data_IF_595570190423
#
_entry.id   IF_595570190423
#
_cell.length_a   1.000
_cell.length_b   1.000
_cell.length_c   1.000
_cell.angle_alpha   90.00
_cell.angle_beta   90.00
_cell.angle_gamma   90.00
#
_symmetry.space_group_name_H-M   'P 1'
#
loop_
_entity.id
_entity.type
_entity.pdbx_description
1 polymer ?
#
# COMPACT_ATOMS: atom_id res chain seq x y z
N UNK A 1 33.16 -30.06 16.74
CA UNK A 1 32.64 -29.00 16.28
C UNK A 1 31.29 -29.60 15.40
N UNK A 2 31.34 -30.08 14.50
CA UNK A 2 30.14 -30.81 13.84
C UNK A 2 29.00 -31.38 14.18
N UNK A 3 29.24 -31.67 15.23
CA UNK A 3 27.76 -32.07 16.39
C UNK A 3 26.76 -30.91 16.67
N UNK A 4 27.64 -29.52 16.97
CA UNK A 4 26.58 -28.49 17.10
C UNK A 4 25.78 -28.42 16.17
N UNK A 5 26.01 -28.20 14.93
CA UNK A 5 25.45 -27.36 13.59
C UNK A 5 24.34 -28.61 13.69
N UNK A 6 24.09 -29.89 14.22
CA UNK A 6 23.09 -30.80 14.14
C UNK A 6 22.10 -30.70 14.68
N UNK A 7 22.39 -30.19 15.92
CA UNK A 7 21.20 -29.98 16.90
C UNK A 7 20.73 -28.40 15.97
N UNK A 8 21.67 -27.10 16.41
CA UNK A 8 20.98 -26.06 15.80
C UNK A 8 19.43 -26.44 14.46
N UNK A 9 20.65 -27.59 13.20
CA UNK A 9 19.36 -27.51 12.42
C UNK A 9 18.11 -28.07 12.99
N UNK A 10 18.07 -28.98 13.97
CA UNK A 10 16.77 -30.12 14.21
C UNK A 10 15.76 -28.54 14.95
N UNK A 11 16.25 -27.93 15.68
CA UNK A 11 15.96 -26.98 16.66
C UNK A 11 15.04 -25.94 15.03
N UNK A 12 15.72 -25.13 14.26
CA UNK A 12 15.27 -24.44 13.30
C UNK A 12 14.62 -25.65 12.54
N UNK A 13 14.73 -26.44 12.27
CA UNK A 13 13.50 -27.17 11.50
C UNK A 13 12.43 -27.50 12.56
N UNK A 14 12.49 -27.70 13.44
CA UNK A 14 11.29 -27.54 14.92
C UNK A 14 10.77 -26.64 14.86
N UNK A 15 11.51 -25.05 14.61
CA UNK A 15 10.60 -23.93 14.66
C UNK A 15 9.55 -23.81 13.08
N UNK A 16 10.36 -23.97 12.28
CA UNK A 16 9.80 -24.27 10.82
C UNK A 16 8.30 -24.86 10.93
N UNK A 17 8.57 -25.81 11.65
CA UNK A 17 7.26 -26.63 11.31
C UNK A 17 6.26 -26.58 12.34
N UNK A 18 6.60 -25.40 13.53
CA UNK A 18 5.43 -24.77 14.37
C UNK A 18 4.93 -23.83 13.83
N UNK A 19 6.13 -22.89 12.77
CA UNK A 19 5.38 -21.90 11.74
C UNK A 19 4.49 -22.40 10.98
N UNK A 20 4.61 -23.05 9.96
CA UNK A 20 3.90 -23.99 8.81
C UNK A 20 2.29 -23.76 9.35
N UNK A 21 1.73 -24.54 10.53
CA UNK A 21 0.63 -24.47 10.57
C UNK A 21 0.16 -23.16 10.73
N UNK A 22 0.72 -21.95 11.64
CA UNK A 22 0.36 -20.89 11.69
C UNK A 22 0.69 -19.43 10.17
N UNK A 23 1.64 -20.34 9.51
CA UNK A 23 1.40 -20.25 7.82
C UNK A 23 0.45 -19.97 7.04
N UNK A 24 -0.15 -21.21 7.18
CA UNK A 24 -0.68 -22.29 6.46
C UNK A 24 -2.75 -21.24 6.66
N UNK A 25 -2.59 -21.31 8.14
CA UNK A 25 -3.74 -20.79 8.67
C UNK A 25 -3.99 -19.38 8.57
N UNK A 26 -3.03 -18.46 8.39
CA UNK A 26 -2.75 -17.08 7.80
C UNK A 26 -3.38 -16.96 6.07
N UNK A 27 -2.70 -17.97 5.35
CA UNK A 27 -3.02 -17.75 4.16
C UNK A 27 -4.23 -18.35 3.51
N UNK A 28 -5.03 -19.32 4.58
CA UNK A 28 -6.37 -19.70 4.07
C UNK A 28 -7.26 -18.65 4.13
N UNK A 29 -6.98 -17.99 5.96
CA UNK A 29 -7.77 -16.88 6.34
C UNK A 29 -7.82 -15.84 5.38
N UNK A 30 -6.04 -15.54 4.87
CA UNK A 30 -6.21 -14.31 3.26
C UNK A 30 -7.31 -15.02 2.12
N UNK A 31 -6.85 -15.69 1.56
CA UNK A 31 -7.54 -16.74 0.55
C UNK A 31 -9.12 -16.46 0.90
N UNK A 32 -9.48 -16.29 2.05
CA UNK A 32 -10.66 -16.62 1.83
C UNK A 32 -11.35 -15.06 2.48
N UNK A 33 -10.64 -13.94 2.90
CA UNK A 33 -11.10 -12.77 2.55
C UNK A 33 -10.70 -12.53 1.01
N UNK A 34 -10.10 -12.39 0.29
CA UNK A 34 -9.95 -12.29 -1.16
C UNK A 34 -11.34 -12.40 -1.98
N UNK A 35 -11.78 -14.06 -1.20
CA UNK A 35 -12.94 -14.61 -2.38
C UNK A 35 -13.95 -14.30 -1.43
N UNK A 36 -14.46 -13.52 -0.07
CA UNK A 36 -15.62 -12.90 0.48
C UNK A 36 -16.23 -12.16 -0.05
N UNK A 37 -17.45 -12.43 -0.43
CA UNK A 37 -18.29 -11.72 -1.22
C UNK A 37 -19.73 -11.24 -0.51
N UNK A 38 -19.37 -11.34 0.65
CA UNK A 38 -20.61 -11.70 1.42
C UNK A 38 -21.22 -10.09 1.50
N UNK A 39 -22.71 -9.62 1.96
CA UNK A 39 -23.19 -8.46 1.58
C UNK A 39 -22.39 -7.20 3.03
N UNK A 40 -22.42 -6.33 2.57
CA UNK A 40 -21.87 -4.82 3.49
C UNK A 40 -22.68 -4.68 4.02
N UNK A 41 -22.46 -5.28 5.48
CA UNK A 41 -22.77 -4.95 7.21
C UNK A 41 -22.11 -3.90 7.37
N UNK A 42 -22.70 -2.42 7.78
CA UNK A 42 -22.21 -1.31 8.84
C UNK A 42 -20.51 -0.75 8.27
N UNK A 43 -20.37 -0.86 7.06
CA UNK A 43 -19.17 0.11 6.77
C UNK A 43 -19.50 1.12 7.39
N UNK A 44 -18.89 1.65 7.91
CA UNK A 44 -18.29 3.21 8.16
C UNK A 44 -17.63 3.55 7.20
N UNK A 45 -18.32 4.69 6.15
CA UNK A 45 -17.58 5.30 4.68
C UNK A 45 -16.97 6.45 5.37
N UNK A 46 -16.89 7.26 6.50
CA UNK A 46 -16.59 7.96 6.90
C UNK A 46 -15.03 7.73 6.86
N UNK A 47 -14.56 6.84 7.81
CA UNK A 47 -13.26 5.94 8.10
C UNK A 47 -12.81 5.46 6.96
N UNK A 48 -13.42 4.47 6.47
CA UNK A 48 -12.95 4.26 4.82
C UNK A 48 -12.36 5.58 4.17
N UNK A 49 -13.11 7.14 3.59
CA UNK A 49 -12.79 7.18 3.20
C UNK A 49 -11.84 8.20 3.45
N UNK A 50 -11.53 8.39 4.85
CA UNK A 50 -10.46 8.98 5.45
C UNK A 50 -9.25 8.22 5.65
N UNK A 51 -9.40 6.60 5.59
CA UNK A 51 -7.82 6.03 5.58
C UNK A 51 -7.60 6.01 4.00
N UNK A 52 -8.70 5.80 2.91
CA UNK A 52 -8.08 5.35 1.78
C UNK A 52 -7.70 7.25 0.61
N UNK A 53 -8.22 8.61 1.23
CA UNK A 53 -7.88 9.53 1.27
C UNK A 53 -6.80 9.82 1.35
N UNK A 54 -5.78 9.66 2.55
CA UNK A 54 -5.10 10.02 2.93
C UNK A 54 -3.81 8.76 2.34
N UNK A 55 -4.27 7.77 2.49
CA UNK A 55 -3.21 6.82 1.59
C UNK A 55 -2.92 7.75 0.18
N UNK A 56 -4.07 7.91 -0.73
CA UNK A 56 -3.81 8.61 -1.66
C UNK A 56 -2.88 10.12 -1.91
N UNK A 57 -3.20 10.70 -1.00
CA UNK A 57 -2.06 11.62 -0.52
C UNK A 57 -0.60 11.29 -0.09
N UNK A 58 -0.68 10.49 0.18
CA UNK A 58 0.81 10.02 0.48
C UNK A 58 1.27 9.27 -0.96
N UNK A 59 0.64 8.63 -1.55
CA UNK A 59 1.18 8.08 -2.66
C UNK A 59 1.12 9.31 -3.99
N UNK A 60 0.58 10.12 -3.80
CA UNK A 60 0.37 11.78 -4.58
C UNK A 60 1.79 12.39 -3.95
N UNK A 61 2.02 12.57 -3.16
CA UNK A 61 3.15 13.44 -2.37
C UNK A 61 4.78 12.04 -2.76
N UNK A 62 4.29 11.14 -2.65
CA UNK A 62 5.44 10.26 -3.14
C UNK A 62 5.79 10.44 -4.89
N UNK A 63 5.18 10.55 -5.41
CA UNK A 63 4.88 10.58 -7.39
C UNK A 63 5.48 12.15 -7.19
N UNK A 64 5.29 13.10 -6.38
CA UNK A 64 5.94 14.11 -6.63
C UNK A 64 7.24 14.17 -6.16
N UNK A 65 7.83 13.62 -4.93
CA UNK A 65 9.12 13.55 -4.42
C UNK A 65 9.74 12.53 -5.34
N UNK A 66 9.74 11.70 -5.97
CA UNK A 66 10.27 10.94 -6.91
C UNK A 66 10.35 12.01 -8.00
N UNK A 67 9.65 12.85 -8.68
CA UNK A 67 9.70 13.39 -9.92
C UNK A 67 11.16 14.59 -9.69
N UNK A 68 10.71 15.37 -8.66
CA UNK A 68 11.42 16.47 -8.45
C UNK A 68 13.11 15.87 -7.93
N UNK A 69 13.16 14.49 -7.51
CA UNK A 69 14.36 13.45 -6.79
C UNK A 69 14.93 13.35 -8.38
N UNK A 70 14.47 12.60 -9.23
CA UNK A 70 14.85 12.31 -10.22
C UNK A 70 15.47 13.32 -11.16
N UNK A 71 14.60 14.40 -11.04
CA UNK A 71 15.09 15.79 -11.85
C UNK A 71 16.04 16.60 -11.52
N UNK A 72 16.22 17.09 -10.26
CA UNK A 72 16.69 17.95 -9.63
C UNK A 72 17.64 17.82 -8.49
N UNK A 73 17.28 16.64 -7.75
CA UNK A 73 17.81 16.28 -6.21
C UNK A 73 18.93 15.34 -6.34
N UNK A 74 18.87 14.43 -7.40
CA UNK A 74 19.65 13.61 -7.73
C UNK A 74 21.13 13.59 -7.30
N UNK A 75 21.52 14.94 -8.19
CA UNK A 75 23.18 15.37 -7.77
C UNK A 75 23.22 15.50 -6.49
N UNK A 76 22.60 15.98 -5.57
CA UNK A 76 22.54 16.69 -4.38
C UNK A 76 22.47 15.32 -2.91
N UNK A 77 21.62 14.52 -3.46
CA UNK A 77 21.24 13.19 -2.76
C UNK A 77 22.47 12.27 -3.04
N UNK A 78 23.20 12.31 -4.12
CA UNK A 78 24.34 11.58 -4.30
C UNK A 78 25.40 12.04 -3.79
N UNK A 79 25.49 13.41 -3.15
CA UNK A 79 26.66 13.55 -2.65
C UNK A 79 26.46 12.67 -1.24
N UNK A 80 26.02 12.19 -0.75
CA UNK A 80 25.57 11.88 0.86
C UNK A 80 25.34 10.45 0.74
N UNK A 81 24.34 9.73 -0.17
CA UNK A 81 24.55 8.65 -0.08
C UNK A 81 24.50 8.24 -1.90
N UNK A 82 24.94 6.91 -1.57
CA UNK A 82 25.74 6.11 -2.93
C UNK A 82 24.26 5.32 -3.10
N UNK A 83 24.31 4.35 -4.13
CA UNK A 83 22.85 3.71 -4.88
C UNK A 83 22.90 2.66 -4.09
N UNK A 84 23.97 1.91 -3.88
CA UNK A 84 23.69 0.77 -2.70
C UNK A 84 23.23 1.06 -1.37
N UNK A 85 23.55 2.34 -0.89
CA UNK A 85 22.98 2.48 0.30
C UNK A 85 21.38 3.25 0.29
N UNK A 86 20.81 3.94 -1.06
CA UNK A 86 19.86 4.29 -1.27
C UNK A 86 19.16 3.16 -1.63
N UNK A 87 19.32 2.28 -2.10
CA UNK A 87 18.52 0.45 -2.24
C UNK A 87 18.38 0.21 -1.06
N UNK A 88 18.96 -0.27 -0.03
CA UNK A 88 18.97 0.06 1.65
C UNK A 88 17.54 0.78 2.34
N UNK A 89 18.24 2.10 2.12
CA UNK A 89 17.08 2.58 2.72
C UNK A 89 16.22 3.01 2.24
N UNK A 90 15.74 2.91 0.63
CA UNK A 90 14.14 2.50 0.09
C UNK A 90 13.41 1.07 0.48
N UNK A 91 14.12 0.26 0.24
CA UNK A 91 13.78 -0.74 0.38
C UNK A 91 13.53 -1.71 1.44
N UNK A 92 14.59 -1.19 2.62
CA UNK A 92 14.79 -2.30 3.60
C UNK A 92 14.37 -1.09 4.68
N UNK A 93 14.58 0.10 5.34
CA UNK A 93 14.78 0.96 6.32
C UNK A 93 13.52 2.03 6.15
N UNK A 94 12.92 2.35 5.00
CA UNK A 94 11.81 3.35 5.21
C UNK A 94 10.57 2.41 5.22
N UNK A 95 10.52 0.80 4.58
CA UNK A 95 8.91 0.18 4.97
C UNK A 95 9.21 -0.27 6.84
N UNK A 96 10.96 -0.62 7.30
CA UNK A 96 10.85 -0.35 8.73
C UNK A 96 10.59 0.41 9.08
N UNK A 97 10.65 1.54 8.84
CA UNK A 97 10.31 2.96 9.74
C UNK A 97 8.37 2.95 9.67
N UNK A 98 8.45 3.11 8.40
CA UNK A 98 6.72 3.28 7.98
C UNK A 98 5.98 1.64 9.09
N UNK A 99 6.22 0.74 9.35
CA UNK A 99 5.76 0.17 9.98
C UNK A 99 6.30 0.39 11.65
N UNK A 100 7.31 0.90 12.04
CA UNK A 100 7.52 1.34 13.20
C UNK A 100 6.38 2.45 13.78
N UNK A 101 6.26 3.63 13.27
CA UNK A 101 5.20 4.06 13.40
C UNK A 101 4.04 4.13 13.12
N UNK A 102 3.53 2.74 12.55
CA UNK A 102 2.37 1.91 12.93
C UNK A 102 1.84 1.56 13.96
N UNK A 103 3.10 1.29 14.73
CA UNK A 103 3.16 -0.06 15.59
C UNK A 103 3.15 0.88 16.62
N UNK A 104 3.90 1.38 16.98
CA UNK A 104 4.64 2.52 18.52
C UNK A 104 3.39 2.98 18.85
N UNK A 105 3.06 2.20 20.14
CA UNK A 105 1.95 3.15 20.68
C UNK A 105 2.02 4.81 20.97
N UNK A 106 1.48 5.64 20.78
CA UNK A 106 1.57 6.94 21.43
C UNK A 106 0.51 7.41 22.60
N UNK A 107 0.87 7.76 23.38
CA UNK A 107 0.20 8.05 24.64
C UNK A 107 -0.34 9.45 24.40
N UNK A 108 -1.81 9.88 24.60
CA UNK A 108 -2.35 11.12 24.58
C UNK A 108 -3.58 11.18 23.66
N UNK A 109 -4.49 12.36 23.06
CA UNK A 109 -6.00 12.60 22.76
C UNK A 109 -5.65 11.80 21.39
N UNK A 110 -6.58 10.83 21.57
CA UNK A 110 -6.61 10.31 19.81
C UNK A 110 -6.55 10.98 18.83
N UNK A 111 -7.07 11.83 18.68
CA UNK A 111 -7.35 12.48 17.27
C UNK A 111 -5.87 13.28 16.80
N UNK A 112 -5.22 13.73 18.26
CA UNK A 112 -4.35 14.22 18.04
C UNK A 112 -3.05 13.46 17.11
N UNK A 113 -3.45 12.42 17.82
CA UNK A 113 -1.96 10.82 17.65
C UNK A 113 -2.69 10.55 16.20
N UNK A 114 -4.29 10.57 15.94
CA UNK A 114 -3.73 9.79 14.42
C UNK A 114 -3.46 10.58 13.60
N UNK A 115 -3.84 12.12 13.52
CA UNK A 115 -3.10 13.05 12.75
C UNK A 115 -1.78 13.37 12.86
N UNK A 116 -0.77 13.11 13.77
CA UNK A 116 0.44 13.02 13.76
C UNK A 116 0.95 12.06 12.73
N UNK A 117 0.53 10.42 13.11
CA UNK A 117 0.71 9.28 12.51
C UNK A 117 1.02 9.84 10.86
N UNK A 118 -0.25 10.08 10.48
CA UNK A 118 -0.56 10.68 9.04
C UNK A 118 0.97 11.56 8.54
N UNK A 119 0.90 12.37 9.21
CA UNK A 119 1.94 13.40 8.67
C UNK A 119 3.50 12.55 9.22
N UNK A 120 3.55 11.65 10.39
CA UNK A 120 5.12 11.46 9.69
C UNK A 120 4.78 10.14 8.71
N UNK A 121 3.82 9.50 8.57
CA UNK A 121 3.66 8.50 7.35
C UNK A 121 3.96 8.98 6.04
N UNK A 122 3.49 10.01 5.57
CA UNK A 122 3.68 11.57 4.37
C UNK A 122 5.06 11.63 4.85
N UNK A 123 5.70 12.09 5.40
CA UNK A 123 6.94 12.01 6.02
C UNK A 123 7.79 11.11 5.06
N UNK A 124 7.87 9.91 5.68
CA UNK A 124 8.03 9.01 5.13
C UNK A 124 7.94 8.30 3.43
N UNK A 125 6.87 8.54 3.01
CA UNK A 125 6.42 8.39 1.64
C UNK A 125 7.38 9.41 0.59
N UNK A 126 7.38 10.73 1.32
CA UNK A 126 8.01 11.78 0.48
C UNK A 126 9.53 11.68 0.20
N UNK A 127 10.41 10.88 1.42
CA UNK A 127 11.55 10.45 1.49
C UNK A 127 11.75 9.27 0.71
N UNK A 128 10.86 8.13 0.84
CA UNK A 128 10.65 6.75 -0.37
C UNK A 128 10.72 7.35 -1.77
N UNK A 129 9.93 8.39 -2.18
CA UNK A 129 9.78 8.79 -3.59
C UNK A 129 10.76 9.80 -3.86
N UNK A 130 11.47 10.47 -3.01
CA UNK A 130 12.61 10.87 -3.53
C UNK A 130 14.29 10.19 -3.10
N UNK A 131 14.09 8.98 -2.75
CA UNK A 131 15.18 7.95 -2.69
C UNK A 131 14.86 6.95 -4.07
N UNK A 132 13.68 6.70 -4.53
CA UNK A 132 13.61 6.10 -5.78
C UNK A 132 13.69 6.79 -7.09
N UNK A 133 13.42 8.36 -6.46
CA UNK A 133 13.62 9.07 -7.98
C UNK A 133 15.16 9.04 -8.22
N UNK A 134 16.09 9.19 -7.18
CA UNK A 134 17.56 9.27 -6.50
C UNK A 134 17.71 7.54 -7.72
N UNK A 135 17.07 6.92 -7.29
CA UNK A 135 17.90 5.66 -7.44
C UNK A 135 17.70 5.03 -8.89
N UNK A 136 16.40 5.64 -9.96
CA UNK A 136 16.35 5.81 -11.01
C UNK A 136 16.19 6.83 -12.02
N UNK A 137 17.16 7.96 -11.66
CA UNK A 137 17.78 8.78 -12.32
C UNK A 137 18.34 8.53 -13.59
N UNK A 138 19.24 7.64 -14.12
CA UNK A 138 19.90 7.47 -14.65
C UNK A 138 19.18 6.21 -15.77
N UNK A 139 17.70 6.12 -15.07
CA UNK A 139 17.01 5.27 -16.02
C UNK A 139 16.43 5.74 -17.03
N UNK A 140 16.26 5.74 -18.47
CA UNK A 140 14.98 6.11 -19.32
C UNK A 140 14.10 5.10 -18.74
N UNK A 141 13.02 5.24 -17.76
CA UNK A 141 11.87 4.57 -18.47
C UNK A 141 10.68 5.03 -19.13
N UNK A 142 10.90 4.76 -20.45
CA UNK A 142 9.75 5.04 -21.58
C UNK A 142 8.35 5.17 -21.20
N UNK A 143 7.69 6.33 -20.65
CA UNK A 143 6.63 6.53 -20.73
C UNK A 143 6.34 6.80 -19.11
N UNK A 144 5.22 7.77 -18.70
CA UNK A 144 4.79 8.08 -17.39
C UNK A 144 3.71 6.97 -17.10
N UNK A 145 4.63 6.35 -15.59
CA UNK A 145 3.64 5.30 -14.89
C UNK A 145 2.02 5.85 -14.13
N UNK A 146 1.12 4.59 -14.47
CA UNK A 146 -0.13 4.92 -13.91
C UNK A 146 0.15 5.86 -12.79
N UNK A 147 -0.43 7.17 -12.25
CA UNK A 147 -0.55 7.38 -10.57
C UNK A 147 -1.14 6.36 -10.28
N UNK A 148 -0.21 5.51 -9.25
CA UNK A 148 -1.06 4.53 -7.82
C UNK A 148 -1.92 5.44 -6.87
N UNK A 149 -1.32 6.51 -6.90
CA UNK A 149 -2.74 7.42 -5.78
C UNK A 149 -4.47 7.28 -6.27
N UNK A 150 -4.67 7.38 -7.83
CA UNK A 150 -5.69 7.39 -8.78
C UNK A 150 -6.30 5.93 -7.64
N UNK A 151 -6.22 4.94 -7.72
CA UNK A 151 -6.74 3.83 -7.25
C UNK A 151 -6.99 3.63 -5.63
N UNK A 152 -6.67 4.62 -4.68
CA UNK A 152 -6.53 5.16 -2.99
C UNK A 152 -7.54 5.98 -2.94
N UNK A 153 -7.66 7.47 -3.94
CA UNK A 153 -8.58 8.15 -4.15
C UNK A 153 -9.70 7.74 -4.76
N UNK A 154 -10.08 6.49 -5.59
CA UNK A 154 -11.18 6.01 -6.01
C UNK A 154 -11.77 5.49 -4.76
N UNK A 155 -10.93 4.46 -3.99
CA UNK A 155 -11.56 3.93 -2.73
C UNK A 155 -11.81 4.37 -1.90
N UNK A 156 -11.32 5.65 -1.98
CA UNK A 156 -11.43 6.57 -0.79
C UNK A 156 -13.07 7.13 -1.12
N UNK A 157 -12.91 7.98 -2.29
CA UNK A 157 -14.19 9.21 -2.56
C UNK A 157 -15.42 8.39 -3.46
N UNK A 158 -15.13 7.38 -4.27
CA UNK A 158 -16.31 6.70 -5.06
C UNK A 158 -17.39 5.82 -3.76
N UNK A 159 -17.25 5.60 -2.54
CA UNK A 159 -18.05 4.96 -1.91
C UNK A 159 -18.66 6.29 -1.27
N UNK A 160 -18.63 7.33 -1.62
CA UNK A 160 -19.44 8.33 -0.47
C UNK A 160 -20.11 8.86 -1.85
N UNK A 161 -19.32 8.85 -3.18
CA UNK A 161 -19.85 9.59 -4.06
C UNK A 161 -21.32 8.85 -4.91
N UNK A 162 -20.90 7.35 -4.96
CA UNK A 162 -21.81 6.45 -5.50
C UNK A 162 -22.32 5.63 -4.80
N UNK A 163 -22.90 6.18 -3.27
CA UNK A 163 -23.56 5.73 -1.82
C UNK A 163 -24.38 5.51 -2.43
N UNK A 164 -25.39 5.64 -2.86
CA UNK A 164 -26.77 5.67 -3.57
C UNK A 164 -26.91 4.33 -4.80
N UNK A 165 -25.86 3.81 -5.35
CA UNK A 165 -25.65 2.73 -6.40
C UNK A 165 -24.69 2.02 -6.12
N UNK A 166 -24.18 1.86 -4.95
CA UNK A 166 -23.33 1.05 -4.64
C UNK A 166 -24.59 0.27 -3.48
N UNK A 167 -25.01 0.40 -2.45
CA UNK A 167 -26.06 0.42 -1.50
C UNK A 167 -25.35 -0.90 -0.64
N UNK A 168 -25.89 -2.08 -0.12
CA UNK A 168 -25.08 -3.06 0.45
C UNK A 168 -24.31 -3.99 -0.51
N UNK A 169 -23.79 -3.79 -1.55
CA UNK A 169 -23.25 -4.91 -1.99
C UNK A 169 -22.08 -4.71 -2.96
N UNK A 170 -21.00 -5.38 -1.78
CA UNK A 170 -19.48 -5.81 -2.10
C UNK A 170 -19.06 -5.33 -3.63
N UNK A 171 -19.75 -6.38 -4.51
CA UNK A 171 -18.98 -6.45 -5.94
C UNK A 171 -19.19 -5.33 -6.82
N UNK A 172 -20.65 -4.05 -6.24
CA UNK A 172 -20.43 -2.95 -6.60
C UNK A 172 -19.87 -2.21 -6.06
N UNK A 173 -19.25 -2.23 -4.91
CA UNK A 173 -18.27 -1.23 -4.16
C UNK A 173 -16.68 -1.60 -4.92
N UNK A 174 -16.18 -2.67 -5.37
CA UNK A 174 -15.05 -3.23 -5.52
C UNK A 174 -15.54 -2.38 -6.87
N UNK A 175 -16.04 -3.19 -7.77
CA UNK A 175 -16.38 -2.89 -9.13
C UNK A 175 -16.51 -1.25 -9.21
N UNK A 176 -17.00 -0.65 -8.90
CA UNK A 176 -17.48 1.21 -8.89
C UNK A 176 -15.55 1.49 -8.54
N UNK A 177 -15.40 1.35 -7.12
CA UNK A 177 -13.86 1.67 -6.96
C UNK A 177 -12.69 1.64 -7.74
N UNK A 178 -12.17 -0.02 -7.80
CA UNK A 178 -11.58 -0.32 -8.23
C UNK A 178 -11.10 -0.75 -9.62
N UNK A 179 -12.73 -0.44 -10.22
CA UNK A 179 -12.91 -1.07 -11.38
C UNK A 179 -12.67 0.53 -11.91
N UNK A 180 -13.58 1.75 -11.23
CA UNK A 180 -13.23 2.70 -11.88
C UNK A 180 -11.69 3.32 -11.82
N UNK A 181 -11.09 3.19 -11.06
CA UNK A 181 -9.53 2.89 -10.69
C UNK A 181 -9.02 3.07 -12.13
N UNK A 182 -9.02 1.58 -12.03
CA UNK A 182 -8.29 0.91 -13.57
C UNK A 182 -8.66 1.35 -14.81
N UNK A 183 -10.01 1.95 -14.91
CA UNK A 183 -10.78 2.32 -16.36
C UNK A 183 -10.08 3.96 -16.25
N UNK A 184 -10.03 5.19 -15.08
CA UNK A 184 -8.79 5.98 -15.20
C UNK A 184 -7.91 5.88 -15.31
N UNK A 185 -7.17 4.69 -14.92
CA UNK A 185 -5.53 4.65 -15.34
C UNK A 185 -5.17 4.24 -16.80
N UNK A 186 -6.51 3.22 -17.30
CA UNK A 186 -6.35 3.18 -18.71
C UNK A 186 -6.67 4.65 -19.68
N UNK A 187 -7.50 5.51 -18.89
CA UNK A 187 -7.53 6.76 -19.86
C UNK A 187 -6.74 7.51 -19.79
N UNK A 188 -5.67 7.45 -18.96
CA UNK A 188 -4.66 8.42 -19.27
C UNK A 188 -4.01 7.65 -19.69
N UNK A 189 -3.08 6.35 -19.71
CA UNK A 189 -2.86 5.59 -20.69
C UNK A 189 -2.68 5.72 -22.03
N UNK A 190 -4.07 5.75 -22.55
CA UNK A 190 -4.07 6.27 -23.89
C UNK A 190 -3.99 7.58 -24.24
N UNK A 191 -3.92 8.22 -23.24
CA UNK A 191 -3.34 9.94 -23.81
C UNK A 191 -1.96 9.90 -23.69
N UNK A 192 -1.15 9.07 -22.96
CA UNK A 192 0.17 9.59 -22.21
C UNK A 192 1.07 8.56 -22.82
N UNK A 193 0.52 7.65 -23.70
CA UNK A 193 1.22 6.49 -24.24
C UNK A 193 1.02 5.27 -23.50
N UNK A 194 0.28 4.23 -24.32
CA UNK A 194 0.38 2.81 -23.86
C UNK A 194 1.30 1.79 -23.95
N UNK A 195 1.80 1.15 -22.85
CA UNK A 195 2.97 0.45 -23.08
C UNK A 195 2.89 -1.03 -22.46
N UNK A 196 3.15 -1.74 -22.66
CA UNK A 196 3.26 -3.19 -21.78
C UNK A 196 3.45 -3.08 -20.46
N UNK A 197 4.40 -1.52 -19.76
CA UNK A 197 5.14 -1.47 -18.73
C UNK A 197 3.85 -0.94 -17.96
N UNK A 198 2.75 -0.13 -18.42
CA UNK A 198 2.29 0.75 -17.88
C UNK A 198 0.60 -0.36 -17.62
N UNK A 199 0.36 -1.40 -18.85
CA UNK A 199 -0.84 -2.09 -18.33
C UNK A 199 -0.61 -2.54 -17.39
N UNK A 200 0.82 -3.88 -17.19
CA UNK A 200 1.61 -4.26 -16.06
C UNK A 200 1.00 -3.54 -14.38
N UNK A 201 1.32 -2.14 -14.96
CA UNK A 201 1.05 -1.74 -13.53
C UNK A 201 -0.16 -1.37 -13.51
N UNK A 202 -0.75 -0.98 -14.29
CA UNK A 202 -2.57 -0.91 -13.93
C UNK A 202 -3.26 -2.08 -13.11
N UNK A 203 -2.74 -3.14 -13.80
CA UNK A 203 -3.20 -4.12 -13.13
C UNK A 203 -2.31 -4.59 -11.66
N UNK A 204 -1.45 -3.95 -11.34
CA UNK A 204 -0.70 -4.53 -10.04
C UNK A 204 -1.26 -3.63 -9.08
N UNK A 205 -1.91 -2.35 -9.84
CA UNK A 205 -2.13 -1.52 -8.95
C UNK A 205 -4.12 -1.53 -8.46
N UNK A 206 -4.75 -1.74 -9.00
CA UNK A 206 -6.02 -2.66 -8.97
C UNK A 206 -5.83 -3.96 -8.29
N UNK A 207 -5.15 -4.60 -8.53
CA UNK A 207 -4.65 -5.81 -7.91
C UNK A 207 -4.73 -5.26 -6.32
N UNK A 208 -3.36 -4.86 -6.00
CA UNK A 208 -3.13 -3.91 -4.95
C UNK A 208 -4.39 -3.37 -4.13
N UNK A 209 -5.33 -2.66 -4.69
CA UNK A 209 -6.09 -2.19 -3.86
C UNK A 209 -7.51 -2.64 -4.10
N UNK A 210 -7.52 -3.94 -4.78
CA UNK A 210 -8.46 -4.53 -4.26
C UNK A 210 -8.31 -5.41 -2.94
N UNK A 211 -6.63 -6.06 -3.11
CA UNK A 211 -6.30 -7.04 -1.59
C UNK A 211 -6.55 -5.67 -0.18
N UNK A 212 -6.41 -4.62 -0.51
CA UNK A 212 -6.16 -3.73 0.52
C UNK A 212 -7.62 -3.26 1.13
N UNK A 213 -8.63 -3.28 -0.28
CA UNK A 213 -9.89 -3.26 0.28
C UNK A 213 -10.79 -4.05 0.67
N UNK A 214 -10.35 -4.99 0.34
CA UNK A 214 -11.01 -6.60 1.24
C UNK A 214 -10.44 -7.17 2.65
N UNK A 215 -9.24 -6.68 2.51
CA UNK A 215 -8.76 -6.52 3.87
C UNK A 215 -9.23 -5.62 4.72
N UNK A 216 -9.55 -4.50 4.49
CA UNK A 216 -10.23 -3.96 5.18
C UNK A 216 -12.01 -3.95 5.39
N UNK A 217 -12.35 -4.45 4.45
CA UNK A 217 -14.04 -4.78 4.59
C UNK A 217 -14.08 -5.93 5.40
N UNK A 218 -13.18 -6.75 5.59
CA UNK A 218 -13.08 -7.70 6.49
C UNK A 218 -12.59 -7.50 8.24
N UNK A 219 -11.63 -6.47 8.26
CA UNK A 219 -11.94 -6.22 9.37
C UNK A 219 -12.32 -4.95 10.29
N UNK A 220 -13.01 -4.08 9.60
CA UNK A 220 -13.89 -3.91 10.08
C UNK A 220 -14.90 -4.18 10.57
N UNK A 221 -15.69 -4.99 9.91
CA UNK A 221 -16.31 -6.37 10.36
C UNK A 221 -16.02 -6.87 11.89
N UNK A 222 -14.44 -7.66 11.87
CA UNK A 222 -14.45 -7.39 13.33
C UNK A 222 -14.72 -7.23 14.69
N UNK A 223 -14.28 -5.36 14.32
CA UNK A 223 -14.42 -4.68 15.33
C UNK A 223 -16.11 -4.21 15.79
N UNK A 224 -16.94 -4.48 14.53
CA UNK A 224 -18.42 -3.95 15.40
C UNK A 224 -19.06 -5.25 15.75
N UNK A 225 -18.52 -6.71 15.98
CA UNK A 225 -19.20 -7.76 16.61
C UNK A 225 -18.44 -7.29 18.32
N UNK A 226 -17.53 -6.77 18.51
CA UNK A 226 -17.30 -6.56 20.17
C UNK A 226 -17.61 -5.50 21.00
N UNK A 227 -19.23 -5.05 20.57
CA UNK A 227 -20.10 -4.21 21.21
C UNK A 227 -20.88 -4.88 21.76
#
# INVERSE_FOLDING_TARGET
MKLWNGLQVKEYQAKLNEMQPVINERKDEMIAMIKDQSALSDIDNSKLSAVFVWAGVMLFAMSVAFILSKCILSSIIGLFVTKFYGIILAYTIMPALAYYYITTPIEGDANLVDRLRRFRLLGVALAEGALNGFLLCERAIPGVPPPASLCAFSVGLMPVLASSTIGNDRMKLIGVTVGGAFVMDLAIGCVTGLSAGFLVLCVLYSAAGFVILQIYLKKGKAEAVNF
#
